data_IF_453269195818
#
_entry.id   IF_453269195818
#
_cell.length_a   1.000
_cell.length_b   1.000
_cell.length_c   1.000
_cell.angle_alpha   90.00
_cell.angle_beta   90.00
_cell.angle_gamma   90.00
#
_symmetry.space_group_name_H-M   'P 1'
#
loop_
_entity.id
_entity.type
_entity.pdbx_description
1 polymer ?
#
# COMPACT_ATOMS: atom_id res chain seq x y z
N UNK A 1 -18.68 38.94 4.10
CA UNK A 1 -18.62 37.83 2.32
C UNK A 1 -19.73 37.35 1.86
N UNK A 2 -19.81 37.76 0.81
CA UNK A 2 -20.73 37.26 0.00
C UNK A 2 -21.15 35.61 0.24
N UNK A 3 -22.01 35.16 0.68
CA UNK A 3 -22.56 33.63 0.59
C UNK A 3 -22.71 33.32 -0.47
N UNK A 4 -22.27 32.54 -1.47
CA UNK A 4 -22.74 31.88 -2.36
C UNK A 4 -23.40 30.14 -2.20
N UNK A 5 -23.91 30.35 -2.69
CA UNK A 5 -24.74 29.20 -2.86
C UNK A 5 -24.94 27.43 -4.41
N UNK A 6 -24.22 26.45 -4.37
CA UNK A 6 -24.50 25.53 -5.26
C UNK A 6 -25.55 24.50 -5.21
N UNK A 7 -26.06 23.98 -5.91
CA UNK A 7 -26.82 22.61 -5.76
C UNK A 7 -26.27 21.68 -6.63
N UNK A 8 -26.35 19.94 -6.01
CA UNK A 8 -25.97 19.15 -6.48
C UNK A 8 -26.71 18.55 -6.80
N UNK A 9 -26.89 17.18 -7.74
CA UNK A 9 -28.26 16.38 -7.58
C UNK A 9 -27.50 15.22 -7.05
N UNK A 10 -27.77 14.62 -6.14
CA UNK A 10 -27.74 12.77 -5.37
C UNK A 10 -28.96 12.07 -5.41
N UNK A 11 -28.80 11.19 -5.96
CA UNK A 11 -29.87 10.13 -6.36
C UNK A 11 -30.17 9.39 -4.80
N UNK A 12 -31.75 9.74 -4.60
CA UNK A 12 -31.91 9.38 -3.58
C UNK A 12 -31.42 7.71 -2.98
N UNK A 13 -30.95 7.02 -3.17
CA UNK A 13 -30.50 5.36 -3.19
C UNK A 13 -29.24 5.61 -2.42
N UNK A 14 -28.16 6.18 -3.01
CA UNK A 14 -26.65 6.77 -2.70
C UNK A 14 -26.91 7.63 -1.35
N UNK A 15 -27.96 8.39 -0.75
CA UNK A 15 -27.43 9.28 0.43
C UNK A 15 -27.05 8.85 1.44
N UNK A 16 -27.90 7.32 1.38
CA UNK A 16 -27.35 6.89 2.83
C UNK A 16 -25.76 6.55 2.57
N UNK A 17 -25.44 5.93 1.56
CA UNK A 17 -23.96 5.07 1.44
C UNK A 17 -22.67 7.17 1.35
N UNK A 18 -23.16 7.96 0.77
CA UNK A 18 -22.86 9.19 0.65
C UNK A 18 -22.54 9.81 1.83
N UNK A 19 -23.72 10.12 2.61
CA UNK A 19 -23.28 11.01 4.00
C UNK A 19 -22.93 9.99 5.04
N UNK A 20 -23.28 9.07 5.10
CA UNK A 20 -22.62 7.65 5.75
C UNK A 20 -23.62 7.74 7.49
N UNK A 21 -23.24 6.97 8.28
CA UNK A 21 -24.26 6.46 9.11
C UNK A 21 -24.69 7.93 10.20
N UNK A 22 -25.75 8.66 10.68
CA UNK A 22 -26.01 9.58 11.14
C UNK A 22 -25.51 10.92 10.48
N UNK A 23 -25.53 10.75 9.14
CA UNK A 23 -24.36 11.95 8.16
C UNK A 23 -23.24 12.28 8.91
N UNK A 24 -22.43 11.20 9.07
CA UNK A 24 -21.08 11.32 9.95
C UNK A 24 -20.14 11.91 8.80
N UNK A 25 -20.09 11.55 7.21
CA UNK A 25 -19.19 11.95 6.35
C UNK A 25 -19.57 13.06 5.90
N UNK A 26 -21.11 13.56 5.74
CA UNK A 26 -21.84 14.83 5.51
C UNK A 26 -20.95 15.96 6.43
N UNK A 27 -20.82 15.62 7.56
CA UNK A 27 -20.53 16.58 9.07
C UNK A 27 -18.99 16.73 8.50
N UNK A 28 -18.63 15.82 8.08
CA UNK A 28 -16.58 15.29 7.98
C UNK A 28 -16.55 16.64 7.27
N UNK A 29 -17.15 16.71 5.96
CA UNK A 29 -16.84 17.47 4.77
C UNK A 29 -17.32 19.08 5.24
N UNK A 30 -18.31 18.93 5.46
CA UNK A 30 -18.85 20.31 6.53
C UNK A 30 -17.92 21.02 6.98
N UNK A 31 -17.29 20.41 8.29
CA UNK A 31 -16.51 21.33 8.93
C UNK A 31 -14.83 21.26 8.49
N UNK A 32 -14.82 20.29 7.65
CA UNK A 32 -13.30 20.35 7.53
C UNK A 32 -13.33 21.68 6.03
N UNK A 33 -14.40 21.47 5.45
CA UNK A 33 -14.42 22.42 4.23
C UNK A 33 -14.91 24.22 4.32
N UNK A 34 -15.45 24.25 5.72
CA UNK A 34 -16.26 25.49 5.81
C UNK A 34 -17.57 25.69 5.50
N UNK A 35 -18.26 24.69 4.79
CA UNK A 35 -19.50 24.63 4.14
C UNK A 35 -20.08 24.46 5.08
N UNK A 36 -21.98 25.34 4.55
CA UNK A 36 -23.02 23.95 5.16
C UNK A 36 -24.12 23.68 4.37
N UNK A 37 -24.41 22.49 4.50
CA UNK A 37 -24.95 21.11 3.79
C UNK A 37 -26.25 21.12 3.88
N UNK A 38 -27.36 21.59 3.08
CA UNK A 38 -28.96 21.35 3.26
C UNK A 38 -29.07 20.75 2.23
N UNK A 39 -29.21 19.36 2.51
CA UNK A 39 -30.23 18.18 1.80
C UNK A 39 -31.99 18.63 1.85
N UNK A 40 -32.50 18.75 0.50
CA UNK A 40 -33.94 18.68 0.34
C UNK A 40 -34.23 17.62 -0.93
N UNK A 41 -35.04 16.63 -0.74
CA UNK A 41 -35.16 15.78 -1.98
C UNK A 41 -33.60 15.10 -2.27
N UNK A 42 -34.23 14.93 -3.59
CA UNK A 42 -32.56 14.40 -4.03
C UNK A 42 -31.41 15.66 -4.41
N UNK A 43 -31.74 16.76 -4.12
CA UNK A 43 -30.99 17.80 -4.06
C UNK A 43 -29.93 18.50 -2.82
N UNK A 44 -28.91 18.02 -3.23
CA UNK A 44 -27.95 18.95 -1.69
C UNK A 44 -27.11 19.98 -2.04
N UNK A 45 -27.69 20.91 -1.44
CA UNK A 45 -27.22 22.69 -1.58
C UNK A 45 -25.77 23.07 -0.63
N UNK A 46 -25.23 23.48 -1.03
CA UNK A 46 -23.48 23.80 -0.53
C UNK A 46 -23.50 25.11 -0.51
N UNK A 47 -23.44 25.86 0.85
CA UNK A 47 -23.28 27.24 0.82
C UNK A 47 -21.84 26.99 1.82
N UNK A 48 -21.60 28.50 0.88
CA UNK A 48 -19.88 28.83 1.82
C UNK A 48 -19.05 30.35 1.07
N UNK A 49 -17.78 30.08 1.20
CA UNK A 49 -17.40 31.32 -0.11
C UNK A 49 -17.09 30.15 -1.18
N UNK A 50 -16.75 30.65 -2.20
CA UNK A 50 -16.86 30.00 -3.80
C UNK A 50 -15.77 28.42 -3.47
N UNK A 51 -14.48 29.30 -2.72
CA UNK A 51 -12.90 28.12 -3.64
C UNK A 51 -13.96 26.47 -2.43
N UNK A 52 -14.60 27.35 -0.91
CA UNK A 52 -14.68 26.17 -0.37
C UNK A 52 -16.34 24.77 -0.76
N UNK A 53 -17.16 25.67 -1.23
CA UNK A 53 -18.16 25.56 -2.30
C UNK A 53 -17.17 24.40 -3.40
N UNK A 54 -16.48 24.62 -4.48
CA UNK A 54 -16.12 24.55 -5.37
C UNK A 54 -15.43 23.15 -5.04
N UNK A 55 -14.49 22.96 -3.76
CA UNK A 55 -13.79 21.94 -3.16
C UNK A 55 -15.17 20.76 -2.44
N UNK A 56 -15.89 21.15 -2.15
CA UNK A 56 -17.21 20.32 -1.08
C UNK A 56 -17.90 19.61 -2.83
N UNK A 57 -18.12 21.04 -3.79
CA UNK A 57 -18.95 19.91 -4.63
C UNK A 57 -18.10 18.52 -5.12
N UNK A 58 -17.14 18.56 -5.41
CA UNK A 58 -16.01 18.36 -6.17
C UNK A 58 -15.63 16.45 -4.94
N UNK A 59 -15.68 17.17 -3.95
CA UNK A 59 -15.57 15.70 -3.41
C UNK A 59 -16.84 14.89 -3.19
N UNK A 60 -18.25 15.60 -3.02
CA UNK A 60 -19.13 15.24 -3.32
C UNK A 60 -19.34 14.32 -4.72
N UNK A 61 -18.97 14.90 -5.49
CA UNK A 61 -19.27 14.40 -6.89
C UNK A 61 -18.50 13.06 -7.50
N UNK A 62 -17.28 13.10 -6.68
CA UNK A 62 -16.16 11.96 -6.45
C UNK A 62 -17.22 10.81 -5.52
N UNK A 63 -17.70 10.96 -4.32
CA UNK A 63 -18.28 10.02 -3.63
C UNK A 63 -19.63 8.93 -4.23
N UNK A 64 -20.06 10.54 -5.13
CA UNK A 64 -21.69 10.09 -5.53
C UNK A 64 -20.94 9.08 -6.57
N UNK A 65 -19.90 8.99 -7.94
CA UNK A 65 -19.26 8.41 -8.65
C UNK A 65 -18.83 7.42 -8.22
N UNK A 66 -18.29 6.98 -7.49
CA UNK A 66 -17.89 5.77 -6.36
C UNK A 66 -18.99 4.81 -5.81
N UNK A 67 -20.15 5.79 -5.56
CA UNK A 67 -21.16 4.88 -4.82
C UNK A 67 -22.38 4.41 -6.23
N UNK A 68 -22.66 5.20 -6.78
CA UNK A 68 -22.94 5.25 -8.49
C UNK A 68 -22.64 3.30 -9.47
N UNK A 69 -20.99 3.28 -8.95
CA UNK A 69 -20.41 1.66 -8.81
C UNK A 69 -20.45 0.52 -7.80
N UNK A 70 -21.22 0.54 -7.31
CA UNK A 70 -21.65 -0.19 -6.46
C UNK A 70 -20.62 0.19 -4.97
N UNK A 71 -20.07 0.84 -4.97
CA UNK A 71 -18.84 1.18 -3.89
C UNK A 71 -19.50 1.57 -2.46
N UNK A 72 -19.31 0.61 -1.46
CA UNK A 72 -19.75 1.45 0.01
C UNK A 72 -18.58 2.19 0.46
N UNK A 73 -19.05 3.43 0.32
CA UNK A 73 -18.49 4.47 0.82
C UNK A 73 -17.62 4.43 2.12
N UNK A 74 -16.75 4.87 2.53
CA UNK A 74 -15.72 4.69 4.03
C UNK A 74 -14.95 5.92 4.40
N UNK A 75 -15.06 6.09 5.99
CA UNK A 75 -14.48 6.98 6.20
C UNK A 75 -13.31 7.19 5.51
N UNK A 76 -12.45 6.42 5.03
CA UNK A 76 -11.17 6.68 4.42
C UNK A 76 -11.22 7.13 2.59
N UNK A 77 -12.27 7.02 2.48
CA UNK A 77 -12.71 7.02 0.75
C UNK A 77 -12.95 8.61 1.36
N UNK A 78 -13.79 9.43 2.20
CA UNK A 78 -13.76 10.65 2.35
C UNK A 78 -12.64 11.52 2.92
N UNK A 79 -11.96 10.82 3.72
CA UNK A 79 -10.53 11.42 3.74
C UNK A 79 -9.26 11.64 2.87
N UNK A 80 -9.58 10.82 1.93
CA UNK A 80 -8.76 10.49 0.76
C UNK A 80 -9.26 11.64 -0.52
N UNK A 81 -10.26 11.80 -0.57
CA UNK A 81 -11.36 12.56 -1.61
C UNK A 81 -10.79 14.09 -1.27
N UNK A 82 -10.21 14.81 0.44
CA UNK A 82 -10.33 15.72 0.98
C UNK A 82 -8.85 15.99 1.24
N UNK A 83 -8.31 14.92 0.61
CA UNK A 83 -6.39 15.39 0.49
C UNK A 83 -6.48 15.50 -0.71
N UNK A 84 -6.96 14.69 -1.48
CA UNK A 84 -7.00 15.03 -3.01
C UNK A 84 -7.00 16.29 -3.18
N UNK A 85 -8.05 17.35 -2.95
CA UNK A 85 -8.21 18.59 -3.28
C UNK A 85 -7.03 19.86 -2.87
N UNK A 86 -6.49 19.39 -1.92
CA UNK A 86 -5.12 20.14 -1.70
C UNK A 86 -4.00 19.96 -2.90
N UNK A 87 -3.77 19.20 -3.75
CA UNK A 87 -3.29 18.47 -4.76
C UNK A 87 -3.77 18.75 -6.03
N UNK A 88 -4.68 19.58 -6.07
CA UNK A 88 -5.95 19.64 -7.22
C UNK A 88 -5.84 18.38 -7.92
N UNK A 89 -6.17 16.72 -7.68
CA UNK A 89 -5.89 16.23 -8.50
C UNK A 89 -7.50 14.90 -8.47
N UNK A 90 -8.37 15.93 -8.13
CA UNK A 90 -9.67 14.92 -7.78
C UNK A 90 -10.15 14.04 -8.62
N UNK A 91 -10.27 14.16 -10.39
CA UNK A 91 -10.97 13.87 -11.21
C UNK A 91 -10.15 12.25 -11.00
N UNK A 92 -8.98 12.01 -10.71
CA UNK A 92 -8.14 10.24 -10.53
C UNK A 92 -8.76 8.94 -9.79
N UNK A 93 -9.91 9.42 -8.67
CA UNK A 93 -10.59 8.81 -7.89
C UNK A 93 -11.24 7.57 -8.37
N UNK A 94 -11.71 8.81 -9.82
CA UNK A 94 -12.94 7.56 -10.87
C UNK A 94 -12.12 6.46 -11.47
N UNK A 95 -10.78 6.77 -12.07
CA UNK A 95 -10.39 5.95 -12.87
C UNK A 95 -9.19 5.00 -12.34
N UNK A 96 -8.52 5.65 -11.12
CA UNK A 96 -8.64 4.60 -10.19
C UNK A 96 -9.42 3.25 -9.72
N UNK A 97 -10.61 3.39 -9.20
CA UNK A 97 -11.50 2.65 -8.85
C UNK A 97 -11.28 1.74 -9.90
N UNK A 98 -11.86 2.00 -11.37
CA UNK A 98 -11.57 1.22 -13.13
C UNK A 98 -10.16 0.39 -12.82
N UNK A 99 -9.62 0.20 -12.24
CA UNK A 99 -8.23 -0.17 -12.58
C UNK A 99 -8.31 -1.51 -11.63
N UNK A 100 -9.40 -2.43 -11.95
CA UNK A 100 -8.87 -4.32 -11.04
C UNK A 100 -8.14 -4.97 -11.86
N UNK A 101 -7.00 -5.38 -10.77
CA UNK A 101 -5.90 -6.34 -10.68
C UNK A 101 -6.31 -7.48 -11.37
N UNK A 102 -7.05 -7.75 -10.07
CA UNK A 102 -7.98 -9.05 -10.10
C UNK A 102 -8.70 -9.52 -8.93
N UNK A 103 -9.45 -10.60 -8.67
CA UNK A 103 -10.78 -10.86 -7.55
C UNK A 103 -10.22 -11.80 -6.54
N UNK A 104 -10.48 -11.63 -5.51
CA UNK A 104 -9.97 -12.61 -4.52
C UNK A 104 -11.30 -13.83 -4.89
N UNK A 105 -11.12 -15.09 -3.66
CA UNK A 105 -11.61 -15.91 -3.98
C UNK A 105 -13.38 -15.68 -3.55
N UNK A 106 -13.25 -14.37 -2.90
CA UNK A 106 -14.62 -14.32 -2.21
C UNK A 106 -15.44 -13.22 -3.37
N UNK A 107 -14.40 -13.05 -5.02
CA UNK A 107 -14.92 -12.21 -5.37
C UNK A 107 -14.78 -11.04 -5.27
N UNK A 108 -14.28 -10.37 -4.10
CA UNK A 108 -13.75 -8.80 -4.01
C UNK A 108 -12.66 -8.41 -4.78
N UNK A 109 -13.60 -7.43 -5.91
CA UNK A 109 -11.93 -6.75 -6.81
C UNK A 109 -10.82 -6.41 -5.88
N UNK A 110 -9.54 -6.56 -6.12
CA UNK A 110 -8.75 -6.38 -6.17
C UNK A 110 -8.18 -5.07 -6.78
N UNK A 111 -7.85 -3.60 -6.53
CA UNK A 111 -7.34 -2.52 -7.25
C UNK A 111 -6.58 -1.79 -6.25
N UNK A 112 -5.84 -0.69 -7.48
CA UNK A 112 -5.26 0.69 -5.98
C UNK A 112 -6.39 1.24 -5.78
N UNK A 113 -6.03 2.01 -4.50
CA UNK A 113 -7.19 2.61 -3.44
C UNK A 113 -6.74 4.19 -3.52
N UNK A 114 -5.21 4.23 -4.11
CA UNK A 114 -4.98 5.63 -3.69
C UNK A 114 -3.95 6.02 -5.09
N UNK A 115 -3.46 7.15 -5.55
CA UNK A 115 -2.88 7.70 -6.77
C UNK A 115 -1.38 6.89 -6.34
N UNK A 116 -0.66 7.05 -5.49
CA UNK A 116 0.30 6.41 -5.21
C UNK A 116 0.17 5.03 -5.74
N UNK A 117 -1.07 4.15 -5.25
CA UNK A 117 -1.03 2.54 -5.35
C UNK A 117 -1.13 2.66 -6.86
N UNK A 118 -1.87 3.60 -7.68
CA UNK A 118 -1.61 3.59 -8.89
C UNK A 118 -0.42 3.62 -9.99
N UNK A 119 -0.24 4.26 -9.35
CA UNK A 119 1.43 4.93 -10.15
C UNK A 119 1.92 3.01 -9.55
N UNK A 120 2.04 3.03 -8.74
CA UNK A 120 2.92 1.47 -8.23
C UNK A 120 3.04 0.36 -9.00
N UNK A 121 1.06 0.23 -9.24
CA UNK A 121 0.66 -0.52 -9.82
C UNK A 121 1.31 -0.66 -11.19
N UNK A 122 1.21 0.42 -11.73
CA UNK A 122 1.16 0.85 -13.18
C UNK A 122 2.90 0.70 -13.68
N UNK A 123 3.87 0.93 -12.80
CA UNK A 123 5.30 0.56 -12.54
C UNK A 123 5.38 -0.73 -12.76
N UNK A 124 5.15 -1.73 -12.14
CA UNK A 124 4.76 -3.00 -11.95
C UNK A 124 4.22 -3.11 -13.22
N UNK A 125 3.63 -3.13 -14.25
CA UNK A 125 2.93 -3.69 -15.83
C UNK A 125 4.21 -3.21 -16.44
N UNK A 126 4.82 -2.08 -16.68
CA UNK A 126 5.54 -0.96 -17.46
C UNK A 126 7.45 -1.55 -17.10
N UNK A 127 7.71 -2.38 -16.06
CA UNK A 127 9.04 -2.24 -16.01
C UNK A 127 9.29 -3.37 -15.56
N UNK A 128 10.65 -3.77 -15.66
CA UNK A 128 11.29 -5.16 -14.91
C UNK A 128 11.22 -5.65 -13.77
N UNK A 129 11.79 -4.09 -12.94
CA UNK A 129 12.16 -3.75 -11.68
C UNK A 129 11.57 -2.66 -11.20
N UNK A 130 10.82 -3.31 -10.21
CA UNK A 130 9.90 -2.27 -9.17
C UNK A 130 10.83 -1.98 -8.07
N UNK A 131 10.82 -0.76 -7.29
CA UNK A 131 11.38 -0.62 -5.63
C UNK A 131 10.07 0.32 -5.39
N UNK A 132 8.83 -0.48 -4.46
CA UNK A 132 7.94 -0.20 -3.36
C UNK A 132 8.55 0.57 -2.57
N UNK A 133 7.99 1.64 -1.91
CA UNK A 133 9.00 2.04 -0.70
C UNK A 133 7.77 2.75 -0.07
N UNK A 134 7.84 2.96 1.02
CA UNK A 134 6.69 3.89 2.03
C UNK A 134 6.47 2.76 3.33
N UNK A 135 5.40 3.48 4.24
CA UNK A 135 5.46 3.27 5.73
C UNK A 135 4.64 1.56 5.85
N UNK A 136 4.32 1.21 6.72
CA UNK A 136 3.18 -0.16 6.81
C UNK A 136 1.85 0.04 6.49
N UNK A 137 1.10 -0.67 5.91
CA UNK A 137 -0.30 -0.52 5.34
C UNK A 137 -0.36 0.29 4.58
N UNK A 138 0.12 0.45 3.59
CA UNK A 138 0.14 0.99 2.01
C UNK A 138 -0.25 0.22 0.66
N UNK A 139 -0.61 -0.90 1.38
CA UNK A 139 -0.62 -2.39 0.40
C UNK A 139 0.73 -2.77 -0.21
N UNK A 140 1.67 -2.14 -0.63
CA UNK A 140 2.80 -2.85 -1.33
C UNK A 140 2.74 -3.72 -1.72
N UNK A 141 3.15 -5.07 -0.80
CA UNK A 141 3.41 -6.08 -0.19
C UNK A 141 1.98 -7.22 -1.13
N UNK A 142 0.72 -6.85 -0.83
CA UNK A 142 -0.22 -7.06 -1.07
C UNK A 142 -0.65 -6.67 -2.82
N UNK A 143 -0.46 -5.71 -3.14
CA UNK A 143 -0.45 -5.44 -4.49
C UNK A 143 0.55 -6.31 -5.22
N UNK A 144 2.11 -6.09 -4.77
CA UNK A 144 2.94 -6.99 -5.58
C UNK A 144 2.44 -8.39 -5.67
N UNK A 145 1.38 -9.09 -4.87
CA UNK A 145 1.44 -10.31 -5.05
C UNK A 145 -0.36 -10.64 -5.90
N UNK A 146 -0.88 -9.59 -5.91
CA UNK A 146 -2.29 -9.30 -6.75
C UNK A 146 -1.73 -9.09 -8.40
N UNK A 147 -0.23 -8.30 -8.41
CA UNK A 147 0.16 -8.22 -9.69
C UNK A 147 0.80 -9.77 -10.29
N UNK A 148 2.01 -10.53 -9.44
CA UNK A 148 2.41 -11.67 -9.90
C UNK A 148 1.53 -12.92 -10.06
N UNK A 149 0.02 -12.94 -8.86
CA UNK A 149 -0.79 -13.87 -9.33
C UNK A 149 -1.40 -13.53 -10.77
N UNK A 150 -1.57 -12.22 -10.93
CA UNK A 150 -2.75 -11.92 -12.65
C UNK A 150 -1.43 -12.46 -13.22
N UNK A 151 0.00 -11.99 -13.54
CA UNK A 151 0.60 -12.31 -13.99
C UNK A 151 0.82 -14.17 -14.74
N UNK A 152 0.81 -14.59 -13.66
CA UNK A 152 1.32 -16.40 -13.37
C UNK A 152 -0.03 -16.60 -14.31
N UNK A 153 -1.19 -16.42 -13.95
CA UNK A 153 -2.65 -16.66 -14.65
C UNK A 153 -2.60 -16.55 -15.63
N UNK A 154 -2.35 -15.41 -16.31
CA UNK A 154 -2.45 -15.04 -17.84
C UNK A 154 -1.05 -15.51 -18.64
N UNK A 155 0.04 -16.48 -17.79
CA UNK A 155 1.10 -17.32 -18.84
C UNK A 155 2.16 -16.30 -19.15
N UNK A 156 2.24 -14.96 -18.26
CA UNK A 156 3.35 -14.07 -18.38
C UNK A 156 4.80 -14.44 -18.15
N UNK A 157 4.51 -15.30 -16.83
CA UNK A 157 5.63 -16.05 -15.92
C UNK A 157 5.27 -17.71 -15.76
N UNK A 158 6.01 -17.70 -15.73
CA UNK A 158 5.60 -19.39 -15.54
C UNK A 158 5.95 -20.03 -14.17
N UNK A 159 6.21 -19.20 -13.09
CA UNK A 159 6.48 -19.44 -11.56
C UNK A 159 6.28 -18.09 -11.02
N UNK A 160 6.08 -17.80 -9.56
CA UNK A 160 6.29 -17.19 -8.44
C UNK A 160 7.66 -17.50 -7.28
N UNK A 161 8.16 -16.66 -7.33
CA UNK A 161 8.88 -16.15 -5.87
C UNK A 161 8.67 -15.37 -5.19
N UNK A 162 8.33 -15.40 -4.00
CA UNK A 162 8.50 -14.88 -2.77
C UNK A 162 9.74 -15.19 -2.10
N UNK A 163 10.35 -13.96 -1.22
CA UNK A 163 11.62 -14.07 -0.40
C UNK A 163 11.64 -12.74 0.55
N UNK A 164 12.07 -13.42 1.66
CA UNK A 164 12.35 -12.51 2.46
C UNK A 164 13.53 -12.41 3.30
N UNK A 165 14.45 -11.07 3.84
CA UNK A 165 15.41 -11.52 4.67
C UNK A 165 15.31 -12.19 6.07
N UNK A 166 15.56 -12.95 6.07
CA UNK A 166 15.60 -13.86 7.54
C UNK A 166 16.24 -12.77 8.58
N UNK A 167 15.79 -12.31 8.96
CA UNK A 167 16.27 -11.33 10.14
C UNK A 167 16.15 -12.08 11.75
N UNK A 168 16.76 -12.80 12.69
CA UNK A 168 16.99 -12.62 14.21
C UNK A 168 16.82 -10.91 14.34
N UNK A 169 15.86 -10.72 15.02
CA UNK A 169 15.71 -9.83 15.85
C UNK A 169 16.54 -9.86 16.96
N UNK A 170 17.53 -10.06 16.88
CA UNK A 170 18.36 -10.12 17.88
C UNK A 170 18.71 -11.78 18.76
N UNK A 171 17.74 -12.58 17.82
CA UNK A 171 17.59 -14.09 18.17
C UNK A 171 18.19 -14.51 17.48
N UNK A 172 19.42 -15.12 17.51
CA UNK A 172 20.48 -16.45 16.48
C UNK A 172 18.71 -17.39 16.38
N UNK A 173 18.70 -17.55 14.63
CA UNK A 173 18.15 -18.96 14.43
C UNK A 173 18.50 -20.33 15.26
N UNK A 174 19.87 -20.45 15.65
CA UNK A 174 20.18 -21.14 16.17
C UNK A 174 19.31 -21.90 17.84
N UNK A 175 18.42 -20.79 18.10
CA UNK A 175 17.79 -20.82 19.63
C UNK A 175 16.89 -21.48 19.45
N UNK A 176 15.83 -21.38 18.07
CA UNK A 176 14.70 -22.09 17.66
C UNK A 176 14.68 -23.67 17.91
N UNK A 177 13.51 -24.40 18.17
CA UNK A 177 13.79 -25.32 18.42
C UNK A 177 12.87 -26.15 16.64
N UNK A 178 13.51 -27.29 16.28
CA UNK A 178 13.01 -26.89 15.26
C UNK A 178 14.06 -27.38 13.48
N UNK A 179 13.87 -27.78 12.76
CA UNK A 179 14.60 -27.57 11.18
C UNK A 179 14.42 -26.08 10.80
N UNK A 180 15.20 -25.55 9.55
CA UNK A 180 15.52 -24.68 9.65
C UNK A 180 13.86 -23.92 8.81
N UNK A 181 12.77 -24.87 8.10
CA UNK A 181 12.08 -24.83 7.05
C UNK A 181 11.11 -24.06 8.22
N UNK A 182 10.72 -24.94 9.93
CA UNK A 182 9.53 -24.07 10.77
C UNK A 182 10.32 -23.70 11.21
N UNK A 183 11.15 -22.40 11.70
CA UNK A 183 12.05 -21.48 12.16
C UNK A 183 11.67 -19.92 11.06
N UNK A 184 11.74 -20.20 9.73
CA UNK A 184 11.56 -19.08 9.20
C UNK A 184 10.22 -19.12 8.91
N UNK A 185 9.05 -20.12 9.12
CA UNK A 185 7.91 -20.31 8.32
C UNK A 185 6.84 -19.25 8.92
N UNK A 186 7.30 -18.51 10.40
CA UNK A 186 6.50 -17.51 11.28
C UNK A 186 6.55 -16.29 10.36
N UNK A 187 7.84 -16.04 9.61
CA UNK A 187 8.17 -14.89 9.23
C UNK A 187 7.63 -14.94 7.39
N UNK A 188 7.59 -16.01 7.01
CA UNK A 188 6.78 -15.96 5.67
C UNK A 188 5.21 -16.21 5.52
N UNK A 189 4.33 -16.15 6.90
CA UNK A 189 2.96 -16.32 7.14
C UNK A 189 2.35 -15.34 6.68
N UNK A 190 2.51 -13.44 6.69
CA UNK A 190 1.36 -12.77 6.06
C UNK A 190 2.37 -13.06 4.61
N UNK A 191 2.96 -13.40 3.71
CA UNK A 191 3.01 -14.02 2.86
C UNK A 191 1.89 -14.93 2.14
N UNK A 192 1.93 -15.77 2.85
CA UNK A 192 0.99 -17.05 2.72
C UNK A 192 -0.70 -16.40 2.85
N UNK A 193 -1.08 -15.38 3.77
CA UNK A 193 -1.94 -15.34 3.95
C UNK A 193 -2.70 -14.09 2.83
N UNK A 194 -1.98 -13.40 2.30
CA UNK A 194 -1.93 -12.84 0.87
C UNK A 194 -2.26 -13.43 -0.48
N UNK A 195 -1.97 -14.39 -0.39
CA UNK A 195 -1.63 -15.82 -1.24
C UNK A 195 -3.19 -16.51 -0.91
N UNK A 196 -3.45 -16.83 0.29
CA UNK A 196 -5.17 -17.76 0.54
C UNK A 196 -5.77 -16.89 -0.27
N UNK A 197 -5.94 -15.50 0.01
CA UNK A 197 -7.17 -14.64 0.09
C UNK A 197 -7.30 -14.34 -1.56
N UNK A 198 -6.15 -14.21 -2.10
CA UNK A 198 -6.70 -14.04 -3.62
C UNK A 198 -6.33 -15.28 -4.79
N UNK A 199 -5.59 -15.89 -4.30
CA UNK A 199 -5.31 -17.62 -5.43
C UNK A 199 -6.61 -18.61 -4.77
N UNK A 200 -6.64 -18.71 -3.28
CA UNK A 200 -7.27 -19.58 -2.52
C UNK A 200 -6.46 -20.56 -1.88
N UNK A 201 -6.86 -21.39 -1.02
CA UNK A 201 -5.75 -22.07 -0.29
C UNK A 201 -5.25 -24.00 -0.59
N UNK A 202 -6.00 -24.44 -1.31
CA UNK A 202 -6.24 -25.24 -2.20
C UNK A 202 -5.35 -24.91 -3.88
N UNK A 203 -5.64 -24.18 -4.24
CA UNK A 203 -5.23 -23.79 -5.38
C UNK A 203 -3.65 -23.18 -5.45
N UNK A 204 -3.10 -22.65 -4.03
CA UNK A 204 -1.82 -22.16 -3.66
C UNK A 204 -1.62 -23.02 -3.34
N UNK A 205 -1.49 -24.58 -2.80
CA UNK A 205 -1.07 -25.70 -2.20
C UNK A 205 -0.47 -26.64 -3.52
N UNK A 206 -1.59 -26.75 -4.41
CA UNK A 206 -1.27 -27.32 -5.38
C UNK A 206 -0.13 -26.75 -6.47
N UNK A 207 0.12 -25.69 -6.70
CA UNK A 207 1.18 -24.51 -7.08
C UNK A 207 2.56 -25.09 -6.52
N UNK A 208 2.40 -24.75 -4.94
CA UNK A 208 3.43 -25.22 -4.20
C UNK A 208 4.32 -26.41 -4.43
N UNK A 209 3.43 -27.82 -4.59
CA UNK A 209 3.82 -28.51 -4.74
C UNK A 209 4.17 -29.19 -6.17
N UNK A 210 4.13 -28.43 -7.01
CA UNK A 210 4.39 -28.58 -8.26
C UNK A 210 5.59 -27.72 -8.63
N UNK A 211 6.24 -26.73 -7.40
CA UNK A 211 7.29 -26.02 -7.65
C UNK A 211 6.92 -25.05 -8.70
N UNK A 212 5.74 -24.27 -8.68
CA UNK A 212 5.22 -23.02 -9.11
C UNK A 212 5.64 -21.66 -8.55
N UNK A 213 4.61 -22.30 -7.25
CA UNK A 213 4.93 -21.27 -6.26
C UNK A 213 5.76 -21.68 -5.44
N UNK A 214 7.20 -20.53 -5.09
CA UNK A 214 7.99 -20.86 -3.68
C UNK A 214 7.89 -20.01 -2.81
N UNK A 215 7.91 -20.14 -1.67
CA UNK A 215 8.01 -18.74 -0.37
C UNK A 215 9.65 -19.62 0.19
N UNK A 216 10.45 -18.56 0.01
CA UNK A 216 12.17 -18.92 0.60
C UNK A 216 13.11 -17.38 1.23
N UNK A 217 13.40 -18.34 2.32
CA UNK A 217 14.45 -17.21 3.06
C UNK A 217 15.40 -16.43 1.66
N UNK A 218 15.51 -15.37 1.15
CA UNK A 218 16.69 -14.86 0.94
C UNK A 218 18.29 -15.42 0.49
N UNK A 219 18.77 -15.91 1.80
CA UNK A 219 19.80 -16.91 1.27
C UNK A 219 19.91 -17.58 0.34
N UNK A 220 18.71 -18.20 -0.20
CA UNK A 220 18.27 -19.61 -0.98
C UNK A 220 18.00 -19.37 -2.33
N UNK A 221 18.39 -18.06 -2.60
CA UNK A 221 18.34 -17.25 -3.91
C UNK A 221 19.87 -17.36 -4.15
N UNK A 222 20.68 -18.03 -3.49
CA UNK A 222 22.59 -17.42 -3.62
C UNK A 222 22.46 -18.71 -4.37
N UNK A 223 23.25 -18.35 -6.17
CA UNK A 223 23.80 -19.58 -7.06
C UNK A 223 22.66 -20.03 -7.73
N UNK A 224 21.68 -19.52 -7.76
CA UNK A 224 20.40 -19.85 -8.88
C UNK A 224 20.84 -18.58 -9.81
N UNK A 225 19.87 -18.87 -11.05
CA UNK A 225 19.37 -18.06 -12.01
C UNK A 225 17.55 -18.47 -11.89
N UNK A 226 16.61 -16.95 -11.92
CA UNK A 226 15.91 -16.70 -11.13
C UNK A 226 15.05 -16.77 -13.16
N UNK A 227 14.80 -17.39 -14.13
CA UNK A 227 13.98 -17.28 -15.66
C UNK A 227 12.76 -17.00 -15.11
N UNK A 228 12.22 -16.52 -15.99
CA UNK A 228 10.28 -16.48 -16.21
C UNK A 228 9.65 -16.83 -15.29
N UNK A 229 10.33 -16.19 -13.88
CA UNK A 229 9.30 -15.71 -12.84
C UNK A 229 9.12 -14.43 -12.54
N UNK A 230 8.07 -14.26 -11.94
CA UNK A 230 7.40 -13.37 -11.06
C UNK A 230 8.17 -12.99 -9.66
N UNK A 231 9.25 -12.20 -9.20
CA UNK A 231 9.73 -12.45 -7.59
C UNK A 231 9.50 -11.24 -7.14
N UNK A 232 9.23 -11.30 -5.69
CA UNK A 232 8.72 -10.22 -5.07
C UNK A 232 9.73 -10.84 -3.47
N UNK A 233 10.55 -9.50 -3.10
CA UNK A 233 11.52 -9.56 -2.22
C UNK A 233 10.88 -8.55 -1.11
N UNK A 234 10.44 -9.03 -0.28
CA UNK A 234 9.40 -8.30 0.66
C UNK A 234 10.42 -7.89 2.03
N UNK A 235 10.39 -6.49 2.83
CA UNK A 235 10.89 -6.21 3.70
C UNK A 235 12.18 -6.09 3.87
N UNK A 236 12.46 -5.38 2.26
CA UNK A 236 14.22 -5.69 1.69
C UNK A 236 14.72 -4.11 2.28
N UNK A 237 14.45 -3.50 2.82
CA UNK A 237 15.22 -2.45 4.41
C UNK A 237 16.30 -3.50 5.13
N UNK A 238 15.30 -4.62 5.30
CA UNK A 238 16.24 -5.59 5.95
C UNK A 238 17.31 -6.46 5.62
N UNK A 239 17.64 -5.95 4.28
CA UNK A 239 18.87 -6.55 3.68
C UNK A 239 20.25 -5.85 3.60
N UNK A 240 21.46 -6.81 3.93
CA UNK A 240 22.90 -5.95 3.65
C UNK A 240 22.61 -5.77 2.37
N UNK A 241 24.08 -4.71 1.60
CA UNK A 241 24.42 -4.41 0.52
C UNK A 241 24.60 -5.66 -0.59
N UNK A 242 25.10 -6.55 0.03
CA UNK A 242 25.85 -7.80 -0.50
C UNK A 242 24.39 -9.05 -0.70
N UNK A 243 24.00 -8.53 0.12
CA UNK A 243 22.41 -9.50 -0.11
C UNK A 243 21.53 -8.70 -1.10
N UNK A 244 21.41 -7.39 -0.82
CA UNK A 244 20.30 -6.63 -2.21
C UNK A 244 21.20 -7.08 -3.61
N UNK A 245 22.58 -6.90 -3.49
CA UNK A 245 23.71 -7.09 -4.93
C UNK A 245 23.51 -8.50 -5.42
N UNK A 246 23.31 -9.52 -4.70
CA UNK A 246 23.39 -10.83 -5.26
C UNK A 246 22.04 -11.19 -5.01
N UNK A 247 20.63 -10.73 -4.87
CA UNK A 247 19.49 -10.70 -5.15
C UNK A 247 19.55 -10.36 -6.61
N UNK A 248 19.68 -9.01 -7.22
CA UNK A 248 19.40 -8.25 -8.09
C UNK A 248 20.53 -8.99 -9.46
N UNK A 249 21.55 -9.69 -8.94
CA UNK A 249 21.98 -10.19 -10.05
C UNK A 249 21.57 -12.34 -10.19
N UNK A 250 20.84 -12.49 -9.69
CA UNK A 250 20.11 -13.51 -9.96
C UNK A 250 18.66 -13.69 -11.02
N UNK A 251 18.31 -12.55 -11.38
CA UNK A 251 17.60 -12.14 -12.32
C UNK A 251 17.84 -12.68 -13.81
N UNK A 252 16.77 -13.44 -14.07
CA UNK A 252 16.97 -13.81 -15.42
C UNK A 252 15.81 -13.50 -16.41
N UNK A 253 16.44 -14.14 -17.90
CA UNK A 253 15.17 -13.42 -18.67
C UNK A 253 13.78 -14.04 -18.40
N UNK A 254 13.12 -13.02 -19.23
CA UNK A 254 11.23 -13.06 -18.48
C UNK A 254 10.85 -13.18 -17.32
N UNK A 255 11.81 -12.24 -16.43
CA UNK A 255 11.35 -12.20 -14.99
C UNK A 255 10.80 -10.89 -15.03
N UNK A 256 9.61 -10.81 -13.81
CA UNK A 256 9.52 -9.43 -13.45
C UNK A 256 10.13 -9.34 -11.58
N UNK A 257 10.71 -8.12 -11.33
CA UNK A 257 10.45 -8.12 -9.64
C UNK A 257 10.44 -6.99 -9.10
N UNK A 258 9.51 -7.30 -8.02
CA UNK A 258 9.39 -6.10 -7.08
C UNK A 258 9.88 -6.24 -5.98
N UNK A 259 10.44 -5.62 -5.43
CA UNK A 259 11.15 -5.09 -4.19
C UNK A 259 10.28 -4.04 -3.46
N UNK A 260 9.96 -4.68 -1.93
CA UNK A 260 8.86 -3.68 -1.59
C UNK A 260 9.92 -3.30 0.24
N UNK A 261 9.64 -2.09 0.74
CA UNK A 261 10.65 -1.95 2.04
C UNK A 261 9.94 -0.42 2.68
N UNK A 262 10.18 -0.57 3.26
CA UNK A 262 9.95 0.03 4.50
C UNK A 262 11.36 0.98 4.97
N UNK A 263 11.48 1.97 4.56
CA UNK A 263 13.25 2.81 5.33
C UNK A 263 12.76 3.32 6.70
N UNK A 264 11.57 3.15 7.16
CA UNK A 264 11.53 3.44 8.99
C UNK A 264 11.65 2.21 9.93
N UNK A 265 11.41 0.85 9.26
CA UNK A 265 11.78 -0.16 9.97
C UNK A 265 12.59 -1.07 9.74
N UNK A 266 13.93 -0.28 10.45
CA UNK A 266 15.23 -1.36 9.77
C UNK A 266 15.37 -1.63 11.38
N UNK A 267 15.93 -3.37 10.81
CA UNK A 267 15.96 -4.33 12.13
C UNK A 267 17.33 -4.93 12.19
N UNK A 268 18.68 -4.06 10.96
CA UNK A 268 19.58 -3.98 10.79
C UNK A 268 20.16 -3.97 12.64
N UNK A 269 21.42 -4.53 12.65
CA UNK A 269 22.58 -4.43 13.46
C UNK A 269 22.92 -2.61 13.24
N UNK A 270 22.66 -1.91 14.82
CA UNK A 270 22.99 -0.61 14.68
C UNK A 270 24.49 -0.20 14.10
N UNK A 271 24.43 0.76 13.14
CA UNK A 271 25.12 1.04 12.03
C UNK A 271 25.87 0.18 10.52
N UNK A 272 24.45 -0.46 10.62
CA UNK A 272 24.88 -1.52 9.57
C UNK A 272 24.14 -0.75 8.57
N UNK A 273 24.37 -0.59 6.80
CA UNK A 273 24.22 -0.16 5.97
C UNK A 273 22.90 -0.94 5.53
N UNK A 274 21.60 -0.42 4.99
CA UNK A 274 20.47 -1.11 4.40
C UNK A 274 21.12 -1.54 3.40
N UNK A 275 21.16 -2.66 2.68
CA UNK A 275 20.69 -2.79 1.11
C UNK A 275 20.10 -2.07 0.40
N UNK A 276 18.89 -1.81 0.73
CA UNK A 276 17.76 -1.44 -0.04
C UNK A 276 17.95 0.09 -0.39
N UNK A 277 18.62 0.92 0.81
CA UNK A 277 19.10 2.26 0.71
C UNK A 277 20.45 2.89 -0.39
N UNK A 278 21.09 1.67 0.25
CA UNK A 278 22.17 1.68 -1.25
C UNK A 278 21.70 1.69 -2.85
N UNK A 279 20.94 0.11 -2.75
CA UNK A 279 20.76 0.17 -4.24
C UNK A 279 19.63 1.26 -5.24
N UNK A 280 18.74 1.93 -4.21
CA UNK A 280 18.13 3.15 -4.46
C UNK A 280 18.71 4.08 -4.72
N UNK A 281 19.94 4.56 -4.42
CA UNK A 281 20.66 5.43 -4.28
C UNK A 281 21.86 4.93 -5.95
N UNK A 282 22.34 4.00 -6.29
CA UNK A 282 22.98 3.23 -7.49
C UNK A 282 22.35 2.76 -8.16
N UNK A 283 20.75 2.72 -8.12
CA UNK A 283 19.93 2.44 -9.52
C UNK A 283 19.23 3.41 -10.07
N UNK A 284 19.34 4.36 -9.58
CA UNK A 284 18.41 5.67 -9.62
C UNK A 284 18.49 5.81 -11.09
N UNK A 285 19.37 5.76 -11.93
CA UNK A 285 19.50 6.30 -13.28
C UNK A 285 19.42 5.43 -14.48
N UNK A 286 18.67 4.13 -13.82
CA UNK A 286 18.43 2.98 -14.66
C UNK A 286 17.07 3.41 -15.21
N UNK A 287 16.69 3.50 -16.38
CA UNK A 287 15.75 3.49 -16.92
C UNK A 287 14.48 1.91 -16.90
N UNK A 288 15.26 1.34 -16.90
CA UNK A 288 14.24 0.36 -16.62
C UNK A 288 13.74 -0.39 -15.21
N UNK A 289 14.09 0.85 -14.06
CA UNK A 289 14.00 0.41 -13.24
C UNK A 289 13.02 1.43 -12.42
N UNK A 290 11.84 0.97 -11.81
CA UNK A 290 10.83 2.20 -11.11
C UNK A 290 11.05 1.99 -9.96
N UNK A 291 11.10 3.40 -9.39
CA UNK A 291 10.84 3.70 -7.76
C UNK A 291 9.81 4.21 -7.77
N UNK A 292 8.98 3.41 -6.81
CA UNK A 292 7.55 4.28 -6.30
C UNK A 292 7.54 4.73 -4.95
N UNK A 293 7.34 5.64 -4.57
CA UNK A 293 7.58 6.35 -2.66
C UNK A 293 5.72 6.31 -2.69
N UNK A 294 5.54 5.42 -2.08
CA UNK A 294 4.16 5.12 -1.09
C UNK A 294 3.86 6.15 0.28
N UNK A 295 3.07 7.27 0.72
CA UNK A 295 3.00 7.87 1.81
C UNK A 295 2.28 7.61 2.97
N UNK A 296 2.27 8.62 3.99
CA UNK A 296 1.40 8.23 4.94
C UNK A 296 -0.21 8.11 4.40
N UNK A 297 -0.16 8.93 3.03
CA UNK A 297 -1.72 9.04 2.49
C UNK A 297 -2.32 8.03 1.72
N UNK A 298 -1.27 6.91 1.49
CA UNK A 298 -1.38 5.79 0.43
C UNK A 298 -1.74 4.54 1.93
N UNK A 299 -1.75 4.80 3.03
CA UNK A 299 -2.29 3.71 4.33
C UNK A 299 -3.79 3.56 4.45
N UNK A 300 -3.38 2.40 3.63
CA UNK A 300 -5.11 1.92 4.29
C UNK A 300 -5.52 0.83 5.31
N UNK A 301 -5.75 1.66 5.68
CA UNK A 301 -6.11 0.80 7.47
C UNK A 301 -7.60 1.24 8.34
N UNK A 302 -8.01 0.81 9.49
CA UNK A 302 -9.33 0.71 9.92
C UNK A 302 -8.92 1.96 10.88
N UNK A 303 -10.05 3.01 10.74
CA UNK A 303 -9.75 3.99 10.92
C UNK A 303 -9.38 3.96 12.83
N UNK A 304 -9.58 2.79 13.65
CA UNK A 304 -8.98 3.31 14.81
C UNK A 304 -7.54 2.74 14.94
N UNK A 305 -7.23 2.03 13.95
CA UNK A 305 -5.91 1.88 13.81
C UNK A 305 -4.63 2.85 13.63
N UNK A 306 -5.40 3.79 12.59
CA UNK A 306 -5.00 4.76 12.68
C UNK A 306 -4.47 5.76 13.55
N UNK A 307 -5.90 6.04 14.36
CA UNK A 307 -5.43 6.98 15.90
C UNK A 307 -5.10 5.88 17.12
N UNK A 308 -4.37 4.50 17.04
CA UNK A 308 -3.78 3.79 17.96
C UNK A 308 -2.37 4.34 17.33
N UNK A 309 -2.25 4.11 16.11
CA UNK A 309 -0.73 4.24 15.35
C UNK A 309 0.20 5.81 15.41
N UNK A 310 -1.04 6.63 15.60
CA UNK A 310 -1.01 8.29 15.75
C UNK A 310 -0.85 8.45 17.36
N UNK A 311 -1.56 7.90 17.68
CA UNK A 311 -1.34 8.02 19.02
C UNK A 311 0.17 7.72 20.13
N UNK A 312 0.84 6.83 19.18
CA UNK A 312 2.19 6.07 19.50
C UNK A 312 3.09 7.38 19.07
N UNK A 313 3.23 7.76 17.55
CA UNK A 313 3.96 8.26 17.14
C UNK A 313 3.93 9.03 17.78
N UNK A 314 2.96 9.80 18.50
CA UNK A 314 2.87 11.25 19.11
C UNK A 314 3.53 11.08 20.62
N UNK A 315 3.48 9.84 21.00
CA UNK A 315 4.54 9.78 22.24
C UNK A 315 6.11 10.02 22.16
N UNK A 316 6.05 8.85 21.10
CA UNK A 316 7.64 8.64 20.98
C UNK A 316 8.38 10.00 20.56
N UNK A 317 7.30 11.07 19.68
CA UNK A 317 7.90 12.22 19.24
C UNK A 317 8.16 13.04 20.67
N UNK A 318 7.68 13.11 21.70
CA UNK A 318 7.19 13.76 22.60
C UNK A 318 8.37 13.06 23.78
N UNK A 319 9.27 12.23 23.66
CA UNK A 319 9.70 11.29 24.46
C UNK A 319 11.05 11.73 23.62
N UNK A 320 11.28 11.31 22.37
CA UNK A 320 12.98 12.25 21.58
C UNK A 320 13.01 14.01 22.33
N UNK A 321 11.99 14.16 21.91
CA UNK A 321 11.86 16.04 22.40
C UNK A 321 12.38 16.22 23.77
N UNK A 322 12.12 15.74 24.37
CA UNK A 322 12.51 15.49 25.92
C UNK A 322 13.85 15.13 26.45
N UNK A 323 13.93 14.24 25.77
CA UNK A 323 15.97 13.50 25.79
C UNK A 323 16.56 14.89 25.03
N UNK A 324 16.64 15.19 24.03
CA UNK A 324 17.06 15.84 23.00
C UNK A 324 17.34 17.71 23.69
N UNK A 325 15.86 17.92 24.97
CA UNK A 325 15.76 18.70 26.11
C UNK A 325 16.94 18.77 26.64
N UNK A 326 16.99 17.23 27.04
CA UNK A 326 17.77 17.29 28.42
C UNK A 326 19.12 17.05 27.94
N UNK A 327 19.63 16.53 27.40
CA UNK A 327 21.28 16.45 26.78
C UNK A 327 21.36 18.38 26.12
N UNK A 328 20.82 18.97 26.21
CA UNK A 328 21.06 20.58 25.47
C UNK A 328 21.13 21.54 26.90
N UNK A 329 21.12 20.80 28.06
CA UNK A 329 21.15 21.74 29.25
C UNK A 329 22.00 21.00 30.00
N UNK A 330 22.33 19.68 29.49
CA UNK A 330 24.19 19.23 30.22
C UNK A 330 25.07 19.18 29.55
N UNK A 331 25.06 19.86 28.36
CA UNK A 331 26.24 20.90 27.66
C UNK A 331 26.25 22.36 28.05
#
# INVERSE_FOLDING_TARGET
MSLNEVSIKIPGEYIPNVFGQFDAFAKKIERTLHVTLVLRDDSLKIIGAQGNIDGAKEVFEQLIALAERGNVITEQNVNYALALLEEHKGSEIVEIDKDIICHTINGKPVKPKTIGQKEYVDAIRKKMIVFGMGPAGTGKTYLAMAMAITAFKNEQVGRIILTRPAIEAGEKLGFLPGDLQSKIDPYLRPLYDALYQIMGAESFQRNMEKGLIEVAPLAYMRGRTLDNAFIILDEAQNTTPAQMKMFLTRIGFGSKVVVTGDATQKDLAPGAKSGLDVALRVLKKIDDIGICNLTSKDVVRHPLVQKIVQAYDDYENKQTAKTARKQRMSN
#
